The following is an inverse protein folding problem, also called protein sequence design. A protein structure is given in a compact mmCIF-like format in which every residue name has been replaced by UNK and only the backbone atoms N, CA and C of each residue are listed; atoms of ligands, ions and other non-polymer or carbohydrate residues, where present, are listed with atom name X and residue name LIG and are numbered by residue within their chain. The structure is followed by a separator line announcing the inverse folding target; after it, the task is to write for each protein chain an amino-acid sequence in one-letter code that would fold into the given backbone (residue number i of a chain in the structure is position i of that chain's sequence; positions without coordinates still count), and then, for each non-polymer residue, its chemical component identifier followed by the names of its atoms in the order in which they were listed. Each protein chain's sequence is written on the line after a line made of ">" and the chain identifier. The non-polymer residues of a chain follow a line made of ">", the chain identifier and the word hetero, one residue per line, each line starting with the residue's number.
data_IF_621413428383
#
_entry.id   IF_621413428383
#
_cell.length_a   1.000
_cell.length_b   1.000
_cell.length_c   1.000
_cell.angle_alpha   90.00
_cell.angle_beta   90.00
_cell.angle_gamma   90.00
#
_symmetry.space_group_name_H-M   'P 1'
#
loop_
_entity.id
_entity.type
_entity.pdbx_description
1 polymer ?
#
# COMPACT_ATOMS: atom_id res chain seq x y z
N UNK A 1 -39.42 14.72 17.73
CA UNK A 1 -38.74 13.55 16.11
C UNK A 1 -38.54 14.36 14.93
N UNK A 2 -37.19 14.24 14.51
CA UNK A 2 -36.55 14.92 13.38
C UNK A 2 -37.43 13.99 12.04
N UNK A 3 -37.50 14.81 10.64
CA UNK A 3 -38.25 13.92 9.67
C UNK A 3 -37.10 14.10 8.30
N UNK A 4 -36.72 12.85 7.57
CA UNK A 4 -35.67 13.44 6.44
C UNK A 4 -36.90 12.91 5.46
N UNK A 5 -36.87 13.66 4.33
CA UNK A 5 -37.45 13.63 3.12
C UNK A 5 -36.00 12.97 1.76
N UNK A 6 -36.49 12.32 1.49
CA UNK A 6 -35.22 11.85 0.00
C UNK A 6 -35.79 11.23 -0.92
N UNK A 7 -35.43 11.86 -1.67
CA UNK A 7 -36.04 11.27 -3.42
C UNK A 7 -35.29 10.25 -3.75
N UNK A 8 -36.13 9.15 -4.33
CA UNK A 8 -34.96 7.72 -4.46
C UNK A 8 -35.84 7.51 -5.99
N UNK A 9 -35.10 7.02 -6.94
CA UNK A 9 -35.78 6.22 -8.16
C UNK A 9 -36.69 5.19 -7.15
N UNK A 10 -37.73 5.08 -8.31
CA UNK A 10 -39.18 4.30 -8.10
C UNK A 10 -38.53 2.66 -8.13
N UNK A 11 -37.46 1.99 -8.94
CA UNK A 11 -36.85 0.82 -9.11
C UNK A 11 -35.70 1.08 -8.04
N UNK A 12 -35.18 1.74 -7.86
CA UNK A 12 -34.06 1.63 -6.41
C UNK A 12 -35.70 1.29 -5.19
N UNK A 13 -36.30 2.56 -5.04
CA UNK A 13 -36.98 2.10 -3.88
C UNK A 13 -38.13 0.50 -3.67
N UNK A 14 -38.22 -0.06 -4.95
CA UNK A 14 -38.68 -1.57 -4.98
C UNK A 14 -37.92 -2.02 -4.86
N UNK A 15 -36.92 -2.23 -5.43
CA UNK A 15 -35.64 -3.10 -5.25
C UNK A 15 -35.11 -3.34 -3.82
N UNK A 16 -35.05 -2.43 -2.89
CA UNK A 16 -34.22 -2.35 -1.52
C UNK A 16 -35.05 -2.46 -0.60
N UNK A 17 -36.40 -2.19 -0.86
CA UNK A 17 -37.82 -2.49 -0.16
C UNK A 17 -38.01 -4.34 -0.04
N UNK A 18 -38.35 -4.88 -1.15
CA UNK A 18 -37.84 -6.54 -1.40
C UNK A 18 -36.84 -7.02 -0.68
N UNK A 19 -35.66 -6.39 -0.71
CA UNK A 19 -34.41 -7.35 -0.09
C UNK A 19 -34.97 -7.16 1.68
N UNK A 20 -34.88 -5.63 1.98
CA UNK A 20 -35.51 -5.51 3.11
C UNK A 20 -36.60 -6.70 3.93
N UNK A 21 -37.60 -6.52 2.89
CA UNK A 21 -38.49 -7.14 3.46
C UNK A 21 -38.64 -8.70 3.57
N UNK A 22 -37.71 -9.63 2.77
CA UNK A 22 -36.85 -10.78 2.73
C UNK A 22 -36.00 -11.22 4.26
N UNK A 23 -35.55 -9.92 4.56
CA UNK A 23 -35.01 -9.62 6.34
C UNK A 23 -35.98 -9.67 7.11
N UNK A 24 -37.03 -9.40 6.93
CA UNK A 24 -38.27 -8.83 7.78
C UNK A 24 -38.22 -7.26 8.65
N UNK A 25 -37.82 -6.87 7.54
CA UNK A 25 -37.23 -5.10 7.91
C UNK A 25 -37.88 -4.06 6.84
N UNK A 26 -38.20 -3.25 7.46
CA UNK A 26 -38.81 -1.92 6.46
C UNK A 26 -37.22 -1.40 6.22
N UNK A 27 -37.62 -0.36 4.37
CA UNK A 27 -36.68 0.63 4.65
C UNK A 27 -36.09 1.58 5.61
N UNK A 28 -37.48 1.67 6.42
CA UNK A 28 -37.08 2.76 7.51
C UNK A 28 -35.59 2.35 8.16
N UNK A 29 -36.24 1.62 8.74
CA UNK A 29 -35.31 0.54 9.83
C UNK A 29 -34.12 0.60 8.97
N UNK A 30 -33.91 -0.30 7.98
CA UNK A 30 -32.19 0.07 7.58
C UNK A 30 -31.83 1.21 7.08
N UNK A 31 -32.20 2.45 6.54
CA UNK A 31 -31.88 3.67 7.02
C UNK A 31 -31.56 3.93 8.42
N UNK A 32 -32.39 4.22 9.12
CA UNK A 32 -31.88 4.64 10.75
C UNK A 32 -30.81 3.14 11.26
N UNK A 33 -30.12 2.19 10.96
CA UNK A 33 -29.52 1.24 11.20
C UNK A 33 -28.36 2.13 10.88
N UNK A 34 -28.32 2.06 9.15
CA UNK A 34 -27.10 3.07 8.56
C UNK A 34 -26.61 4.31 9.45
N UNK A 35 -27.92 4.98 9.84
CA UNK A 35 -27.76 6.40 10.21
C UNK A 35 -27.05 6.03 12.06
N UNK A 36 -27.65 4.93 12.38
CA UNK A 36 -26.83 4.65 14.06
C UNK A 36 -25.89 4.40 13.75
N UNK A 37 -24.93 3.51 12.53
CA UNK A 37 -23.62 3.06 12.72
C UNK A 37 -22.56 4.37 12.10
N UNK A 38 -23.46 4.91 11.29
CA UNK A 38 -22.44 6.52 11.04
C UNK A 38 -22.72 7.06 12.30
N UNK A 39 -23.72 7.63 13.45
CA UNK A 39 -23.40 7.78 14.57
C UNK A 39 -22.33 7.23 15.52
N UNK A 40 -21.86 6.11 15.41
CA UNK A 40 -21.35 4.98 16.28
C UNK A 40 -19.91 5.43 15.63
N UNK A 41 -19.91 4.85 14.52
CA UNK A 41 -18.77 4.72 14.23
C UNK A 41 -17.32 6.10 13.14
N UNK A 42 -18.41 7.37 13.48
CA UNK A 42 -18.15 8.95 13.34
C UNK A 42 -17.51 8.66 11.95
N UNK A 43 -17.92 7.91 10.82
CA UNK A 43 -17.12 7.39 9.39
C UNK A 43 -18.60 6.91 8.63
N UNK A 44 -18.26 6.94 7.31
CA UNK A 44 -19.57 6.06 6.48
C UNK A 44 -19.13 4.60 6.95
N UNK A 45 -20.14 3.57 7.04
CA UNK A 45 -20.04 2.43 7.45
C UNK A 45 -19.73 1.67 6.01
N UNK A 46 -19.32 1.70 5.21
CA UNK A 46 -18.78 1.27 3.99
C UNK A 46 -17.33 1.82 3.45
N UNK A 47 -16.36 1.31 2.99
CA UNK A 47 -15.12 1.58 2.21
C UNK A 47 -15.54 2.44 1.06
N UNK A 48 -15.30 3.80 1.10
CA UNK A 48 -15.06 4.27 -0.36
C UNK A 48 -13.89 4.24 -1.03
N UNK A 49 -14.55 3.04 -2.20
CA UNK A 49 -13.70 2.35 -3.24
C UNK A 49 -14.26 3.60 -4.87
N UNK A 50 -12.90 4.67 -4.55
CA UNK A 50 -12.97 5.05 -6.37
C UNK A 50 -12.04 3.97 -6.75
N UNK A 51 -12.15 3.92 -8.09
CA UNK A 51 -11.99 2.53 -8.87
C UNK A 51 -10.40 2.33 -9.04
N UNK A 52 -9.84 2.54 -8.05
CA UNK A 52 -8.25 2.75 -8.16
C UNK A 52 -7.92 2.64 -6.64
N UNK A 53 -8.48 1.83 -5.70
CA UNK A 53 -8.55 1.39 -4.50
C UNK A 53 -7.58 -0.40 -4.76
N UNK A 54 -6.18 0.50 -4.05
CA UNK A 54 -5.19 -0.83 -3.92
C UNK A 54 -5.67 -1.33 -3.58
N UNK A 55 -5.99 -3.10 -3.68
CA UNK A 55 -6.23 -4.50 -3.16
C UNK A 55 -5.40 -4.98 -2.41
N UNK A 56 -4.50 -4.89 -1.66
CA UNK A 56 -3.49 -5.62 -0.76
C UNK A 56 -3.74 -7.29 -1.34
N UNK A 57 -5.03 -7.83 -0.98
CA UNK A 57 -5.15 -9.14 -0.97
C UNK A 57 -4.76 -9.53 -2.27
N UNK A 58 -5.65 -8.79 -3.51
CA UNK A 58 -5.38 -9.41 -4.85
C UNK A 58 -3.64 -9.60 -4.98
N UNK A 59 -3.25 -8.01 -4.97
CA UNK A 59 -1.58 -8.02 -5.03
C UNK A 59 -0.76 -9.25 -4.21
N UNK A 60 -0.94 -9.40 -2.88
CA UNK A 60 -0.52 -10.66 -2.22
C UNK A 60 -1.03 -11.74 -2.84
N UNK A 61 -2.01 -12.15 -3.64
CA UNK A 61 -2.42 -13.44 -4.99
C UNK A 61 -1.58 -13.64 -5.40
N UNK A 62 -1.22 -12.62 -6.21
CA UNK A 62 -0.35 -12.27 -7.83
C UNK A 62 0.69 -12.54 -7.43
N UNK A 63 1.39 -11.97 -6.65
CA UNK A 63 2.64 -12.20 -5.93
C UNK A 63 3.16 -13.85 -5.49
N UNK A 64 2.34 -14.36 -4.89
CA UNK A 64 2.10 -16.07 -4.54
C UNK A 64 1.91 -16.68 -5.38
N UNK A 65 0.90 -16.08 -7.09
CA UNK A 65 0.90 -17.10 -7.81
C UNK A 65 2.06 -17.03 -8.90
N UNK A 66 3.19 -15.96 -8.42
CA UNK A 66 4.49 -15.90 -9.78
C UNK A 66 3.90 -14.89 -10.67
N UNK A 67 3.23 -13.84 -10.55
CA UNK A 67 3.07 -13.21 -11.44
C UNK A 67 4.33 -12.27 -11.86
N UNK A 68 4.79 -11.86 -12.47
CA UNK A 68 5.66 -11.59 -12.77
C UNK A 68 6.21 -10.12 -12.96
N UNK A 69 4.99 -9.35 -13.37
CA UNK A 69 5.13 -7.73 -13.22
C UNK A 69 4.48 -7.50 -11.90
N UNK A 70 4.11 -8.15 -10.83
CA UNK A 70 3.90 -7.81 -9.83
C UNK A 70 4.78 -7.95 -8.43
N UNK A 71 5.56 -9.08 -8.95
CA UNK A 71 7.07 -9.54 -8.19
C UNK A 71 7.80 -8.67 -8.97
N UNK A 72 8.08 -8.31 -9.62
CA UNK A 72 9.51 -7.23 -9.86
C UNK A 72 9.15 -6.13 -9.35
N UNK A 73 7.78 -5.43 -9.85
CA UNK A 73 7.17 -4.30 -9.09
C UNK A 73 7.52 -4.26 -7.29
N UNK A 74 7.00 -4.69 -6.55
CA UNK A 74 7.36 -5.42 -5.26
C UNK A 74 8.70 -5.33 -5.26
N UNK A 75 9.87 -5.75 -5.63
CA UNK A 75 10.93 -6.52 -5.35
C UNK A 75 11.61 -4.91 -5.38
N UNK A 76 11.48 -3.95 -6.57
CA UNK A 76 12.11 -2.60 -6.93
C UNK A 76 11.79 -1.70 -5.93
N UNK A 77 9.91 -1.62 -5.12
CA UNK A 77 10.12 -0.80 -4.09
C UNK A 77 10.64 -1.63 -2.84
N UNK A 78 10.79 -2.47 -2.69
CA UNK A 78 11.46 -3.23 -1.15
C UNK A 78 13.14 -2.81 -1.20
N UNK A 79 13.47 -2.51 -2.61
CA UNK A 79 14.92 -2.15 -2.77
C UNK A 79 15.50 -1.03 -2.73
N UNK A 80 13.89 0.22 -2.83
CA UNK A 80 13.79 1.31 -2.65
C UNK A 80 13.81 1.72 -1.15
N UNK A 81 12.79 1.54 -0.80
CA UNK A 81 12.63 1.68 0.46
C UNK A 81 14.00 1.49 1.57
N UNK A 82 14.88 -0.13 1.41
CA UNK A 82 15.94 -0.14 2.05
C UNK A 82 16.74 1.14 1.81
N UNK A 83 16.95 1.44 0.28
CA UNK A 83 18.11 2.51 0.16
C UNK A 83 18.03 3.77 0.99
N UNK A 84 16.49 4.17 0.79
CA UNK A 84 16.48 5.43 2.06
C UNK A 84 16.06 5.58 3.31
N UNK A 85 16.30 4.47 4.08
CA UNK A 85 16.59 4.40 5.15
C UNK A 85 17.76 4.40 5.87
N UNK A 86 19.20 3.99 4.66
CA UNK A 86 20.87 4.43 4.94
C UNK A 86 21.02 5.55 4.90
N UNK A 87 20.03 6.95 4.35
CA UNK A 87 20.47 8.20 4.16
C UNK A 87 19.82 9.24 5.17
N UNK A 88 19.54 8.84 5.82
CA UNK A 88 19.21 9.16 7.31
C UNK A 88 19.99 9.60 8.82
N UNK A 89 20.67 8.48 8.50
CA UNK A 89 22.16 9.01 10.07
C UNK A 89 22.40 9.91 9.64
N UNK A 90 21.81 11.56 10.28
CA UNK A 90 22.17 12.39 10.53
C UNK A 90 23.22 12.34 11.66
N UNK A 91 24.16 12.10 11.24
CA UNK A 91 25.15 11.67 12.55
C UNK A 91 26.31 11.11 12.05
N UNK A 92 27.57 12.04 11.37
CA UNK A 92 28.52 11.24 11.59
C UNK A 92 29.23 11.05 10.15
N UNK A 93 29.76 12.19 9.16
CA UNK A 93 30.53 12.00 8.05
C UNK A 93 32.14 11.48 8.91
N UNK A 94 31.97 10.44 8.47
CA UNK A 94 33.29 9.21 9.18
C UNK A 94 34.27 9.83 7.49
N UNK A 95 35.23 10.71 7.28
CA UNK A 95 36.16 10.82 6.54
C UNK A 95 37.24 9.58 6.52
N UNK A 96 36.57 8.37 5.80
CA UNK A 96 37.70 7.15 4.83
C UNK A 96 38.20 7.75 3.87
N UNK A 97 40.04 8.08 3.93
CA UNK A 97 40.38 8.78 3.91
C UNK A 97 40.91 7.94 1.88
N UNK A 98 40.96 9.04 0.97
CA UNK A 98 41.48 8.49 -0.32
C UNK A 98 42.97 7.75 -0.08
N UNK A 99 42.94 6.80 -0.51
CA UNK A 99 44.49 6.36 -1.14
C UNK A 99 44.65 6.69 -2.02
N UNK A 100 45.65 7.18 -2.74
CA UNK A 100 46.40 7.98 -3.96
C UNK A 100 46.38 7.02 -5.05
N UNK A 101 46.17 7.04 -6.36
CA UNK A 101 46.58 6.65 -7.41
C UNK A 101 47.98 6.81 -7.72
N UNK A 102 48.99 6.09 -7.81
CA UNK A 102 50.31 6.70 -8.08
C UNK A 102 50.81 5.78 -9.47
N UNK A 103 50.55 6.56 -10.79
CA UNK A 103 50.90 5.61 -11.79
C UNK A 103 52.22 5.58 -12.13
N UNK A 104 52.87 4.39 -12.12
CA UNK A 104 54.49 4.32 -11.89
C UNK A 104 54.93 2.93 -12.72
N UNK A 105 54.76 3.29 -13.94
CA UNK A 105 55.09 2.07 -15.01
C UNK A 105 57.03 2.17 -14.62
N UNK A 106 57.85 0.89 -14.13
CA UNK A 106 58.99 1.08 -13.81
C UNK A 106 59.48 -0.27 -13.91
N UNK A 107 59.82 -0.49 -14.95
CA UNK A 107 60.94 -2.35 -15.14
C UNK A 107 62.12 -2.65 -13.91
N UNK A 108 62.18 -3.52 -13.46
CA UNK A 108 63.52 -3.62 -12.92
C UNK A 108 63.81 -4.84 -12.05
N UNK A 109 63.97 -5.98 -12.79
CA UNK A 109 64.39 -6.91 -12.19
C UNK A 109 65.62 -7.00 -11.09
N UNK A 110 65.24 -8.23 -10.23
CA UNK A 110 66.21 -9.31 -10.46
C UNK A 110 66.11 -10.33 -8.80
N UNK A 111 66.69 -11.38 -9.33
CA UNK A 111 67.31 -12.28 -7.96
C UNK A 111 66.26 -12.44 -6.73
N UNK A 112 66.65 -13.69 -6.98
CA UNK A 112 66.86 -15.20 -6.40
C UNK A 112 67.69 -15.17 -5.26
N UNK A 113 67.52 -15.09 -4.33
CA UNK A 113 68.61 -16.25 -3.32
C UNK A 113 67.77 -16.10 -1.87
N UNK A 114 67.46 -17.71 -1.49
CA UNK A 114 67.94 -18.89 -1.30
C UNK A 114 68.35 -19.14 0.28
N UNK A 115 67.71 -20.06 0.60
CA UNK A 115 67.84 -20.54 2.10
C UNK A 115 66.88 -19.93 3.32
#
# INVERSE_FOLDING_TARGET
>A
MAQINIKIDDQLKDDVSRIFNEMGLDITTGIKIYLKRVQQDQRIPFELTSHHSFDAKKVAQQYQAGDQATVNNLNSLFKELNKTSHTASIGGQILDGHPAQDEGNGIGQNILNKR
#
